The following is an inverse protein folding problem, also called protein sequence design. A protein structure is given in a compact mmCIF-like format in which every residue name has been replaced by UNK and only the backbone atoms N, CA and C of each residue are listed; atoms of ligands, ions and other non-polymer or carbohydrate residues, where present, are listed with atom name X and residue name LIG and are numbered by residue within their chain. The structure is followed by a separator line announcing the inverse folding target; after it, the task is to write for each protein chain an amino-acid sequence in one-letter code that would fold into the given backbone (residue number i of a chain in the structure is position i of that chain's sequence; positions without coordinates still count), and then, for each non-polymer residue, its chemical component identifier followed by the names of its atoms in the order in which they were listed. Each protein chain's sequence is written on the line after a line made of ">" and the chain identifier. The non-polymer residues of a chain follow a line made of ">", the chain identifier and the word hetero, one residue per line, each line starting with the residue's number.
data_IF_710385795276
#
_entry.id   IF_710385795276
#
_cell.length_a   1.000
_cell.length_b   1.000
_cell.length_c   1.000
_cell.angle_alpha   90.00
_cell.angle_beta   90.00
_cell.angle_gamma   90.00
#
_symmetry.space_group_name_H-M   'P 1'
#
loop_
_entity.id
_entity.type
_entity.pdbx_description
1 polymer ?
#
# COMPACT_ATOMS: atom_id res chain seq x y z
N UNK A 1 28.35 25.43 35.99
CA UNK A 1 28.33 25.45 34.43
C UNK A 1 28.03 24.02 34.21
N UNK A 2 26.83 23.31 34.03
CA UNK A 2 25.83 22.42 33.74
C UNK A 2 26.00 22.50 31.96
N UNK A 3 26.60 21.54 31.27
CA UNK A 3 26.76 21.55 30.09
C UNK A 3 25.12 20.70 29.40
N UNK A 4 24.81 21.42 28.35
CA UNK A 4 23.62 20.77 27.73
C UNK A 4 23.61 19.33 27.49
N UNK A 5 22.73 18.45 27.19
CA UNK A 5 22.75 17.14 26.56
C UNK A 5 22.90 17.45 24.65
N UNK A 6 23.10 17.13 24.09
CA UNK A 6 22.35 17.50 22.72
C UNK A 6 21.14 16.83 22.62
N UNK A 7 20.46 17.39 22.04
CA UNK A 7 18.97 17.14 22.20
C UNK A 7 18.91 15.89 20.87
N UNK A 8 17.82 14.91 21.44
CA UNK A 8 17.48 13.47 20.24
C UNK A 8 17.51 13.97 19.25
N UNK A 9 18.26 13.14 18.09
CA UNK A 9 18.40 13.04 17.22
C UNK A 9 17.04 12.57 16.57
N UNK A 10 16.77 11.95 14.93
CA UNK A 10 14.95 11.71 14.91
C UNK A 10 15.72 9.87 15.29
N UNK A 11 14.26 9.37 16.23
CA UNK A 11 14.42 8.20 17.00
C UNK A 11 14.55 7.20 15.80
N UNK A 12 15.60 6.70 16.59
CA UNK A 12 16.29 5.57 15.56
C UNK A 12 14.95 4.47 15.21
N UNK A 13 14.54 4.30 14.49
CA UNK A 13 13.86 3.54 13.77
C UNK A 13 13.27 2.06 14.52
N UNK A 14 12.25 1.07 15.04
CA UNK A 14 12.72 -0.12 15.55
C UNK A 14 13.23 -0.78 14.57
N UNK A 15 14.45 -1.16 14.86
CA UNK A 15 15.53 -2.20 13.63
C UNK A 15 14.68 -3.29 12.97
N UNK A 16 13.59 -3.63 13.98
CA UNK A 16 13.10 -5.12 13.86
C UNK A 16 11.55 -5.10 13.15
N UNK A 17 11.37 -3.86 13.06
CA UNK A 17 9.50 -3.43 12.60
C UNK A 17 9.89 -4.24 10.58
N UNK A 18 9.16 -5.61 10.63
CA UNK A 18 8.94 -5.77 8.93
C UNK A 18 8.48 -4.72 8.27
N UNK A 19 8.84 -3.98 7.18
CA UNK A 19 8.02 -3.14 6.61
C UNK A 19 7.60 -3.82 5.10
N UNK A 20 6.22 -4.10 4.87
CA UNK A 20 5.47 -4.37 3.62
C UNK A 20 5.94 -3.30 2.93
N UNK A 21 6.57 -3.31 1.80
CA UNK A 21 6.56 -2.02 0.78
C UNK A 21 6.26 -2.54 -0.37
N UNK A 22 4.91 -2.62 -1.03
CA UNK A 22 3.68 -3.71 -1.97
C UNK A 22 3.65 -3.01 -3.06
N UNK A 23 4.05 -1.71 -3.52
CA UNK A 23 4.40 -0.64 -4.79
C UNK A 23 5.73 -0.06 -4.88
N UNK A 24 6.26 -0.62 -5.98
CA UNK A 24 7.40 0.12 -6.23
C UNK A 24 7.50 1.53 -7.35
N UNK A 25 6.39 1.65 -7.90
CA UNK A 25 6.21 2.47 -8.82
C UNK A 25 4.75 2.64 -8.97
N UNK A 26 4.36 3.54 -9.19
CA UNK A 26 2.79 4.20 -10.06
C UNK A 26 3.11 4.34 -11.75
N UNK A 27 2.57 3.46 -12.19
CA UNK A 27 2.89 3.87 -14.11
C UNK A 27 2.27 5.24 -14.46
N UNK A 28 0.71 4.96 -14.06
CA UNK A 28 -0.03 6.00 -14.56
C UNK A 28 -1.38 6.04 -13.59
N UNK A 29 -1.65 6.58 -13.16
CA UNK A 29 -3.25 7.50 -12.11
C UNK A 29 -4.00 8.26 -12.98
N UNK A 30 -5.48 8.19 -13.09
CA UNK A 30 -6.27 8.78 -13.46
C UNK A 30 -7.25 8.69 -11.57
N UNK A 31 -7.06 10.38 -11.56
CA UNK A 31 -8.06 10.53 -9.89
C UNK A 31 -9.43 9.97 -10.66
N UNK A 32 -10.29 9.30 -9.33
CA UNK A 32 -11.44 9.00 -9.51
C UNK A 32 -11.94 7.73 -10.09
N UNK A 33 -10.60 7.06 -10.80
CA UNK A 33 -11.12 6.73 -12.39
C UNK A 33 -10.08 5.05 -11.94
N UNK A 34 -8.77 5.48 -12.19
CA UNK A 34 -8.05 4.03 -12.10
C UNK A 34 -6.23 4.46 -11.58
N UNK A 35 -5.86 2.94 -11.48
CA UNK A 35 -4.64 3.31 -11.15
C UNK A 35 -3.92 1.90 -11.90
N UNK A 36 -2.43 1.93 -11.86
CA UNK A 36 -1.68 1.38 -12.64
C UNK A 36 0.00 1.38 -11.80
N UNK A 37 -0.05 0.45 -11.28
CA UNK A 37 1.41 0.32 -10.24
C UNK A 37 2.17 -1.41 -10.20
N UNK A 38 2.91 -1.20 -10.19
CA UNK A 38 4.34 -2.08 -10.11
C UNK A 38 4.89 -2.65 -8.72
N UNK A 39 4.92 -3.69 -8.90
CA UNK A 39 5.86 -4.52 -7.46
C UNK A 39 6.88 -5.15 -7.91
N UNK A 40 8.25 -5.30 -7.98
CA UNK A 40 9.07 -6.33 -8.18
C UNK A 40 9.73 -7.32 -6.80
N UNK A 41 9.70 -8.20 -7.14
CA UNK A 41 10.13 -9.39 -5.85
C UNK A 41 11.46 -8.95 -5.73
N UNK A 42 12.24 -9.14 -4.83
CA UNK A 42 13.72 -9.15 -4.45
C UNK A 42 13.53 -10.55 -3.69
N UNK A 43 14.46 -11.59 -3.45
CA UNK A 43 15.05 -12.21 -2.94
C UNK A 43 15.22 -11.88 -1.53
N UNK A 44 15.70 -10.50 -1.52
CA UNK A 44 15.77 -9.83 0.03
C UNK A 44 14.35 -9.61 0.58
N UNK A 45 13.79 -9.73 0.84
CA UNK A 45 12.21 -9.63 1.28
C UNK A 45 12.38 -11.02 2.09
N UNK A 46 11.89 -10.18 3.93
CA UNK A 46 11.95 -10.71 4.55
C UNK A 46 11.20 -11.94 4.86
N UNK A 47 9.74 -11.56 4.27
CA UNK A 47 8.74 -12.78 4.27
C UNK A 47 9.00 -13.89 3.48
N UNK A 48 9.78 -13.71 2.38
CA UNK A 48 10.26 -14.77 1.40
C UNK A 48 11.39 -15.67 2.46
N UNK A 49 11.93 -15.61 3.29
CA UNK A 49 12.76 -16.42 4.13
C UNK A 49 11.12 -17.56 5.12
N UNK A 50 10.31 -17.37 5.29
CA UNK A 50 9.29 -18.33 5.75
C UNK A 50 8.49 -18.86 5.05
N UNK A 51 8.28 -18.05 3.89
CA UNK A 51 7.21 -18.47 2.79
C UNK A 51 7.74 -19.20 1.98
N UNK A 52 7.64 -20.96 2.23
CA UNK A 52 8.37 -22.30 1.86
C UNK A 52 9.54 -21.78 1.05
N UNK A 53 10.37 -21.71 2.61
CA UNK A 53 11.87 -21.58 2.19
C UNK A 53 12.95 -22.76 1.08
N UNK A 54 12.52 -23.44 1.01
CA UNK A 54 13.02 -24.31 -0.61
C UNK A 54 12.22 -23.58 -1.51
N UNK A 55 11.28 -23.00 -1.63
CA UNK A 55 10.63 -22.06 -2.82
C UNK A 55 10.19 -21.02 -2.73
N UNK A 56 10.91 -19.88 -2.42
CA UNK A 56 10.08 -18.66 -2.11
C UNK A 56 9.18 -18.32 -2.89
N UNK A 57 7.97 -17.68 -2.85
CA UNK A 57 7.16 -17.06 -3.37
C UNK A 57 6.16 -15.91 -2.46
N UNK A 58 5.75 -14.72 -3.19
CA UNK A 58 5.52 -14.01 -2.75
C UNK A 58 3.73 -14.16 -1.84
N UNK A 59 3.37 -14.34 -0.40
CA UNK A 59 2.26 -14.71 -0.18
C UNK A 59 1.45 -14.02 -1.07
N UNK A 60 0.10 -14.91 -1.05
CA UNK A 60 -1.02 -14.71 -1.95
C UNK A 60 -1.83 -13.32 -1.38
N UNK A 61 -1.82 -13.27 0.05
CA UNK A 61 -2.57 -12.31 0.94
C UNK A 61 -1.65 -11.25 0.47
N UNK A 62 -0.51 -11.07 0.22
CA UNK A 62 0.61 -10.06 -0.15
C UNK A 62 0.33 -9.21 -1.35
N UNK A 63 0.09 -10.28 -2.33
CA UNK A 63 -0.40 -10.09 -3.76
C UNK A 63 -1.90 -9.07 -3.56
N UNK A 64 -3.34 -9.45 -3.08
CA UNK A 64 -3.71 -9.14 -2.49
C UNK A 64 -3.55 -7.39 -2.04
N UNK A 65 -3.13 -7.26 -0.65
CA UNK A 65 -2.60 -5.98 -0.30
C UNK A 65 -1.55 -5.14 -0.61
N UNK A 66 -1.16 -5.54 -2.09
CA UNK A 66 -0.47 -4.65 -3.18
C UNK A 66 -1.35 -3.93 -3.77
N UNK A 67 -2.18 -4.86 -4.06
CA UNK A 67 -3.80 -4.26 -4.71
C UNK A 67 -4.57 -3.50 -4.20
N UNK A 68 -4.44 -3.50 -2.56
CA UNK A 68 -5.26 -1.99 -1.58
C UNK A 68 -4.47 -1.42 -1.75
N UNK A 69 -3.14 -1.55 -1.92
CA UNK A 69 -1.75 -0.39 -1.18
C UNK A 69 -2.15 0.53 -2.80
N UNK A 70 -2.08 0.10 -3.36
CA UNK A 70 -3.06 0.63 -5.03
C UNK A 70 -3.78 1.35 -4.81
N UNK A 71 -4.52 0.96 -4.98
CA UNK A 71 -6.39 1.44 -4.85
C UNK A 71 -6.41 2.76 -3.43
N UNK A 72 -5.74 2.76 -2.46
CA UNK A 72 -5.46 3.54 -1.48
C UNK A 72 -4.73 5.02 -1.97
N UNK A 73 -3.47 4.38 -2.87
CA UNK A 73 -3.02 5.56 -3.92
C UNK A 73 -3.90 6.34 -4.74
N UNK A 74 -4.91 5.86 -5.31
CA UNK A 74 -6.39 6.12 -6.32
C UNK A 74 -7.01 7.05 -5.21
N UNK A 75 -7.59 6.48 -3.99
CA UNK A 75 -8.04 7.51 -3.37
C UNK A 75 -7.66 8.71 -2.61
N UNK A 76 -6.25 8.49 -2.38
CA UNK A 76 -5.70 9.80 -1.54
C UNK A 76 -5.03 10.84 -3.01
N UNK A 77 -5.46 10.37 -4.02
CA UNK A 77 -4.88 11.61 -5.01
C UNK A 77 -6.36 11.87 -5.44
N UNK A 78 -7.36 11.07 -5.42
CA UNK A 78 -8.58 11.80 -5.82
C UNK A 78 -9.41 12.86 -4.51
N UNK A 79 -9.10 12.43 -3.48
CA UNK A 79 -9.89 13.05 -2.29
C UNK A 79 -8.72 14.20 -1.48
N UNK A 80 -7.43 14.78 -2.53
CA UNK A 80 -6.47 15.68 -2.11
C UNK A 80 -5.51 15.58 -0.69
N UNK A 81 -6.34 13.70 -0.72
CA UNK A 81 -5.48 13.44 0.83
C UNK A 81 -6.13 13.80 1.69
N UNK A 82 -7.51 13.88 2.40
CA UNK A 82 -8.93 14.06 3.27
C UNK A 82 -8.29 13.20 4.30
N UNK A 83 -8.24 11.82 4.14
CA UNK A 83 -7.89 10.85 5.33
C UNK A 83 -6.42 10.12 5.58
N UNK A 84 -6.34 10.14 6.75
CA UNK A 84 -4.66 9.73 6.79
C UNK A 84 -4.72 7.82 6.60
N UNK A 85 -5.56 7.53 7.34
CA UNK A 85 -6.14 6.08 7.40
C UNK A 85 -6.69 5.60 6.28
N UNK A 86 -6.65 4.55 5.16
CA UNK A 86 -7.11 3.65 4.41
C UNK A 86 -6.66 2.32 4.66
N UNK A 87 -8.02 1.79 5.16
CA UNK A 87 -8.21 0.39 5.59
C UNK A 87 -8.63 -0.87 4.39
N UNK A 88 -8.04 -1.93 4.04
CA UNK A 88 -9.27 -2.72 3.47
C UNK A 88 -10.48 -3.28 4.67
N UNK A 89 -11.75 -2.77 4.09
CA UNK A 89 -12.73 -3.49 4.98
C UNK A 89 -13.32 -5.00 4.49
N UNK A 90 -13.38 -4.91 2.73
CA UNK A 90 -14.00 -6.47 2.63
C UNK A 90 -13.66 -6.50 1.74
N UNK A 91 -13.07 -7.73 0.81
CA UNK A 91 -12.68 -8.76 -0.24
C UNK A 91 -13.44 -9.73 -0.56
N UNK A 92 -14.15 -9.58 -1.90
CA UNK A 92 -14.68 -10.52 -2.77
C UNK A 92 -14.31 -11.25 -3.51
N UNK A 93 -14.70 -12.33 -4.18
CA UNK A 93 -14.18 -13.04 -5.04
C UNK A 93 -12.36 -12.81 -5.72
N UNK A 94 -11.76 -12.92 -4.32
CA UNK A 94 -10.30 -12.90 -4.61
C UNK A 94 -9.93 -14.42 -5.39
N UNK A 95 -9.08 -14.52 -6.30
CA UNK A 95 -8.76 -15.44 -7.03
C UNK A 95 -7.24 -15.53 -7.27
N UNK A 96 -6.58 -16.01 -6.57
CA UNK A 96 -5.14 -16.69 -6.64
C UNK A 96 -4.94 -17.47 -8.04
N UNK A 97 -4.50 -16.98 -8.79
CA UNK A 97 -4.17 -18.29 -10.19
C UNK A 97 -3.01 -18.59 -10.35
N UNK A 98 -1.61 -18.01 -9.87
CA UNK A 98 -0.58 -18.34 -10.14
C UNK A 98 0.03 -17.59 -8.86
N UNK A 99 1.71 -18.17 -8.86
CA UNK A 99 2.63 -17.51 -7.48
C UNK A 99 3.66 -16.58 -8.53
N UNK A 100 4.21 -15.85 -7.26
CA UNK A 100 5.03 -14.66 -7.96
C UNK A 100 6.29 -14.72 -7.08
N UNK A 101 7.31 -15.32 -7.96
CA UNK A 101 8.76 -15.89 -6.94
C UNK A 101 9.28 -15.10 -7.26
N UNK A 102 10.70 -14.89 -6.68
CA UNK A 102 11.59 -13.91 -6.61
C UNK A 102 12.34 -13.11 -8.06
N UNK A 103 12.31 -11.86 -8.32
CA UNK A 103 12.91 -11.86 -9.68
C UNK A 103 11.70 -11.46 -10.34
N UNK A 104 10.10 -11.99 -9.97
CA UNK A 104 9.35 -11.56 -10.93
C UNK A 104 8.59 -10.20 -10.68
N UNK A 105 7.91 -9.86 -11.66
CA UNK A 105 7.53 -8.05 -11.47
C UNK A 105 5.19 -8.64 -11.46
N UNK A 106 5.03 -7.98 -10.56
CA UNK A 106 3.61 -8.00 -10.74
C UNK A 106 3.36 -6.28 -11.40
N UNK A 107 2.03 -6.20 -12.65
CA UNK A 107 1.63 -4.68 -12.43
C UNK A 107 0.05 -4.89 -11.67
N UNK A 108 -0.53 -4.26 -10.83
CA UNK A 108 -1.79 -3.83 -10.69
C UNK A 108 -2.40 -3.06 -11.74
N UNK A 109 -3.52 -3.37 -12.21
CA UNK A 109 -4.64 -2.64 -12.54
C UNK A 109 -5.81 -2.85 -11.22
N UNK A 110 -6.11 -1.42 -10.90
CA UNK A 110 -7.55 -1.03 -10.11
C UNK A 110 -8.23 -0.35 -10.24
N UNK A 111 -9.47 -0.19 -10.98
CA UNK A 111 -10.66 0.56 -11.16
C UNK A 111 -11.38 0.86 -10.04
N UNK A 112 -11.59 1.94 -9.75
CA UNK A 112 -12.89 2.31 -8.84
C UNK A 112 -14.30 2.37 -9.73
N UNK A 113 -14.75 1.57 -8.29
CA UNK A 113 -16.27 1.77 -9.05
C UNK A 113 -17.16 2.77 -8.22
N UNK A 114 -16.89 2.62 -7.04
CA UNK A 114 -17.26 4.28 -6.38
C UNK A 114 -16.10 4.25 -5.49
N UNK A 115 -16.26 5.87 -5.36
CA UNK A 115 -15.32 6.98 -4.28
C UNK A 115 -16.22 7.68 -3.64
N UNK A 116 -16.15 7.82 -2.51
CA UNK A 116 -17.58 8.18 -1.39
C UNK A 116 -16.57 8.62 -0.45
N UNK A 117 -17.05 9.45 0.45
CA UNK A 117 -16.65 10.11 1.80
C UNK A 117 -15.23 9.49 2.24
N UNK A 118 -16.30 8.28 2.90
CA UNK A 118 -16.03 7.70 3.68
C UNK A 118 -15.43 5.97 3.66
N UNK A 119 -15.97 5.71 2.35
CA UNK A 119 -15.57 4.16 1.97
C UNK A 119 -15.44 4.46 0.25
N UNK A 120 -15.00 3.25 -0.55
CA UNK A 120 -14.21 2.85 -1.72
C UNK A 120 -14.70 1.43 -1.81
N UNK A 121 -15.28 1.00 -3.48
CA UNK A 121 -15.34 0.07 -4.13
C UNK A 121 -14.51 0.14 -5.08
N UNK A 122 -13.95 -1.31 -5.51
CA UNK A 122 -12.88 -1.51 -6.50
C UNK A 122 -12.88 -2.93 -7.21
N UNK A 123 -12.79 -3.07 -8.57
CA UNK A 123 -11.71 -4.07 -8.92
C UNK A 123 -10.43 -4.28 -9.36
N UNK A 124 -9.53 -5.00 -8.78
CA UNK A 124 -8.10 -5.47 -9.32
C UNK A 124 -8.24 -6.49 -10.12
N UNK A 125 -6.92 -6.14 -10.85
CA UNK A 125 -5.94 -7.49 -11.25
C UNK A 125 -4.39 -6.87 -11.73
N UNK A 126 -4.40 -8.19 -10.79
CA UNK A 126 -2.26 -8.12 -11.12
C UNK A 126 -2.21 -9.48 -12.04
N UNK A 127 -1.18 -8.36 -13.16
CA UNK A 127 -0.52 -9.33 -14.35
C UNK A 127 0.83 -9.18 -14.06
N UNK A 128 1.08 -10.68 -14.08
CA UNK A 128 2.70 -11.02 -13.92
C UNK A 128 3.52 -11.80 -15.58
N UNK A 129 4.03 -11.01 -16.31
CA UNK A 129 4.81 -11.45 -17.77
C UNK A 129 3.13 -11.80 -18.60
N UNK A 130 2.37 -11.29 -18.37
CA UNK A 130 0.98 -10.94 -19.10
C UNK A 130 0.27 -12.11 -19.31
N UNK A 131 0.19 -12.59 -17.95
CA UNK A 131 -0.48 -13.42 -17.81
C UNK A 131 -1.35 -13.00 -16.44
N UNK A 132 -2.65 -13.07 -16.14
CA UNK A 132 -3.59 -12.74 -14.41
C UNK A 132 -3.40 -13.67 -13.61
N UNK A 133 -2.33 -13.31 -12.54
CA UNK A 133 -2.18 -14.07 -11.12
C UNK A 133 -3.08 -13.79 -10.34
N UNK A 134 -3.65 -12.52 -10.05
CA UNK A 134 -4.64 -12.51 -9.18
C UNK A 134 -5.75 -11.55 -9.72
N UNK A 135 -6.95 -11.95 -9.29
CA UNK A 135 -8.18 -10.88 -9.37
C UNK A 135 -9.11 -10.49 -8.17
N UNK A 136 -9.34 -9.45 -7.61
CA UNK A 136 -10.32 -9.16 -6.54
C UNK A 136 -11.54 -8.29 -6.63
N UNK A 137 -12.74 -8.42 -6.35
CA UNK A 137 -13.09 -7.02 -5.58
C UNK A 137 -13.06 -7.13 -4.34
N UNK A 138 -12.88 -5.37 -3.77
CA UNK A 138 -12.36 -5.41 -2.32
C UNK A 138 -12.99 -3.79 -2.33
N UNK A 139 -13.07 -3.47 -0.74
CA UNK A 139 -13.89 -2.60 -0.40
C UNK A 139 -13.42 -1.47 0.50
N UNK A 140 -12.46 -0.10 0.98
CA UNK A 140 -11.82 0.09 1.74
C UNK A 140 -12.50 1.69 2.57
N UNK A 141 -11.99 1.60 3.53
CA UNK A 141 -12.76 2.88 4.82
C UNK A 141 -11.46 3.91 4.67
N UNK A 142 -12.25 4.99 4.78
CA UNK A 142 -11.39 5.99 4.64
C UNK A 142 -11.90 7.09 5.96
N UNK A 143 -10.93 7.27 7.14
CA UNK A 143 -10.80 7.34 8.42
C UNK A 143 -9.89 8.94 8.98
N UNK A 144 -9.95 9.36 9.93
CA UNK A 144 -8.72 10.13 10.04
C UNK A 144 -8.97 9.42 11.76
N UNK A 145 -7.96 9.43 12.24
CA UNK A 145 -7.53 9.23 13.74
C UNK A 145 -8.42 9.93 14.67
N UNK A 146 -8.15 11.40 14.36
CA UNK A 146 -8.57 12.27 14.85
C UNK A 146 -10.12 12.72 15.20
N UNK A 147 -10.79 11.40 14.27
CA UNK A 147 -12.24 11.83 14.46
C UNK A 147 -12.63 10.48 15.64
N UNK A 148 -11.59 10.10 16.25
CA UNK A 148 -12.03 8.91 17.44
C UNK A 148 -11.34 9.69 18.70
N UNK A 149 -10.28 10.17 19.01
CA UNK A 149 -9.85 10.91 19.29
C UNK A 149 -9.09 12.38 19.17
N UNK A 150 -9.35 14.06 19.41
CA UNK A 150 -9.06 14.65 18.53
C UNK A 150 -7.60 14.95 19.29
N UNK A 151 -6.74 14.58 19.88
CA UNK A 151 -5.43 14.76 20.39
C UNK A 151 -4.75 13.88 19.05
N UNK A 152 -4.82 12.95 18.45
CA UNK A 152 -4.18 12.59 17.58
C UNK A 152 -4.68 13.49 15.82
N UNK A 153 -5.10 14.65 15.81
CA UNK A 153 -5.17 15.54 15.06
C UNK A 153 -3.37 15.70 14.04
N UNK A 154 -2.37 16.12 15.22
CA UNK A 154 -1.18 16.12 14.73
C UNK A 154 -0.08 14.61 13.86
N UNK A 155 -0.71 13.74 14.47
CA UNK A 155 -0.53 12.42 13.96
C UNK A 155 -1.08 12.37 12.43
N UNK A 156 -2.28 12.56 12.50
CA UNK A 156 -3.11 12.22 11.13
C UNK A 156 -2.53 13.37 9.90
N UNK A 157 -2.02 15.01 10.99
CA UNK A 157 -1.23 15.64 9.80
C UNK A 157 0.43 14.63 9.00
N UNK A 158 1.16 14.49 10.24
CA UNK A 158 2.43 13.82 10.16
C UNK A 158 2.39 12.51 8.90
N UNK A 159 1.64 11.69 9.28
CA UNK A 159 0.69 10.54 8.46
C UNK A 159 0.61 11.18 6.98
N UNK A 160 0.32 12.45 6.89
CA UNK A 160 -0.65 12.56 5.53
C UNK A 160 0.58 12.74 4.86
N UNK A 161 1.86 14.03 5.38
CA UNK A 161 2.84 14.39 4.88
C UNK A 161 3.64 13.72 4.45
N UNK A 162 4.14 12.43 5.21
CA UNK A 162 4.87 11.34 4.75
C UNK A 162 4.23 10.56 3.62
N UNK A 163 3.11 10.52 3.21
CA UNK A 163 1.92 9.51 2.50
C UNK A 163 2.13 10.93 1.08
N UNK A 164 2.38 11.95 1.38
CA UNK A 164 2.19 12.97 0.12
C UNK A 164 4.07 12.56 -0.05
N UNK A 165 5.15 12.27 0.39
CA UNK A 165 6.44 12.38 -0.05
C UNK A 165 6.91 11.03 -0.72
N UNK A 166 5.84 10.43 0.16
CA UNK A 166 6.18 8.84 -0.23
C UNK A 166 5.61 8.90 -2.13
N UNK A 167 4.71 9.20 -2.32
CA UNK A 167 3.49 9.48 -3.42
C UNK A 167 4.65 10.04 -4.49
N UNK A 168 5.59 11.29 -4.46
CA UNK A 168 6.43 12.02 -5.52
C UNK A 168 7.23 10.78 -5.79
N UNK A 169 7.82 10.02 -4.66
CA UNK A 169 9.20 8.65 -4.99
C UNK A 169 8.80 7.94 -5.66
N UNK A 170 7.07 7.07 -5.48
CA UNK A 170 5.99 6.00 -6.00
C UNK A 170 6.07 6.64 -7.96
N UNK A 171 6.48 8.08 -8.27
CA UNK A 171 5.70 8.69 -9.61
C UNK A 171 7.30 9.14 -10.15
N UNK A 172 8.30 9.18 -9.74
CA UNK A 172 9.27 9.32 -10.18
C UNK A 172 10.24 8.05 -11.34
#
# INVERSE_FOLDING_TARGET
>A
MQSARPEDGPALKDPGAMRFILIDKVIAMEAGRSIRAVKVVSLAEEYLADHFPSFPVLPGVLLLQGMVESASWLVRETEDFAHSMILLEHARNVKYKSFLAPGGQIEYTVEAKTIEENISSFLGVGLSQGEQIIEAKFGLRHFNLAAQDPKLAEVDAQIVENLKNRLKLLRS
#
